data_IF_121358256393
#
_entry.id   IF_121358256393
#
_cell.length_a   1.000
_cell.length_b   1.000
_cell.length_c   1.000
_cell.angle_alpha   90.00
_cell.angle_beta   90.00
_cell.angle_gamma   90.00
#
_symmetry.space_group_name_H-M   'P 1'
#
loop_
_entity.id
_entity.type
_entity.pdbx_description
1 polymer ?
#
# COMPACT_ATOMS: atom_id res chain seq x y z
N UNK A 1 1.10 5.91 20.82
CA UNK A 1 0.62 5.58 19.84
C UNK A 1 -0.51 5.82 19.54
N UNK A 2 -0.83 7.61 18.98
CA UNK A 2 -2.20 7.74 18.92
C UNK A 2 -2.82 7.57 16.85
N UNK A 3 -2.20 6.70 16.22
CA UNK A 3 -1.90 7.00 14.66
C UNK A 3 -3.09 5.82 14.42
N UNK A 4 -4.51 5.86 15.02
CA UNK A 4 -5.31 4.61 14.14
C UNK A 4 -6.92 4.98 14.98
N UNK A 5 -6.94 5.96 15.56
CA UNK A 5 -8.61 5.76 15.89
C UNK A 5 -9.50 5.94 15.08
N UNK A 6 -8.98 7.10 13.47
CA UNK A 6 -9.94 7.13 12.80
C UNK A 6 -9.59 6.41 11.71
N UNK A 7 -8.52 5.73 11.67
CA UNK A 7 -8.01 4.97 10.46
C UNK A 7 -9.48 4.28 9.66
N UNK A 8 -9.54 4.02 8.27
CA UNK A 8 -10.09 3.07 8.12
C UNK A 8 -9.93 2.52 6.52
N UNK A 9 -10.19 1.02 6.90
CA UNK A 9 -10.00 0.54 5.00
C UNK A 9 -10.59 1.13 4.32
N UNK A 10 -9.81 1.10 3.02
CA UNK A 10 -9.74 1.85 1.64
C UNK A 10 -11.36 1.00 1.26
N UNK A 11 -11.91 2.27 0.65
CA UNK A 11 -13.43 1.79 -0.22
C UNK A 11 -12.23 1.61 -1.87
N UNK A 12 -12.34 0.86 -2.60
CA UNK A 12 -11.80 1.02 -3.86
C UNK A 12 -13.07 1.57 -4.75
N UNK A 13 -14.66 1.53 -4.61
CA UNK A 13 -15.55 1.96 -5.07
C UNK A 13 -15.42 3.16 -5.07
N UNK A 14 -14.83 4.42 -4.01
CA UNK A 14 -14.95 6.12 -4.11
C UNK A 14 -13.53 6.27 -4.24
N UNK A 15 -12.16 5.97 -4.56
CA UNK A 15 -10.99 6.27 -4.77
C UNK A 15 -11.50 6.64 -6.12
N UNK A 16 -10.73 8.06 -6.48
CA UNK A 16 -10.17 9.07 -6.97
C UNK A 16 -8.96 8.64 -7.77
N UNK A 17 -8.75 9.05 -9.06
CA UNK A 17 -7.50 8.29 -9.66
C UNK A 17 -6.37 8.88 -8.77
N UNK A 18 -6.29 9.92 -8.49
CA UNK A 18 -5.24 10.58 -7.90
C UNK A 18 -5.05 10.24 -6.42
N UNK A 19 -6.05 9.48 -5.87
CA UNK A 19 -5.50 8.60 -4.80
C UNK A 19 -5.06 7.04 -4.72
N UNK A 20 -5.90 6.29 -5.77
CA UNK A 20 -5.11 5.69 -6.45
C UNK A 20 -3.62 5.64 -6.44
N UNK A 21 -3.12 6.99 -7.55
CA UNK A 21 -1.85 6.93 -7.52
C UNK A 21 -0.76 6.67 -5.88
N UNK A 22 -1.73 7.65 -5.28
CA UNK A 22 -1.33 8.09 -3.89
C UNK A 22 -0.40 6.92 -2.80
N UNK A 23 -1.89 5.26 -3.29
CA UNK A 23 -1.62 4.33 -2.37
C UNK A 23 -0.01 3.92 -3.27
N UNK A 24 0.08 3.57 -4.25
CA UNK A 24 1.20 3.12 -5.23
C UNK A 24 2.28 3.54 -4.95
N UNK A 25 2.15 4.91 -4.68
CA UNK A 25 3.98 5.81 -4.40
C UNK A 25 3.41 5.31 -2.54
N UNK A 26 3.03 5.05 -2.22
CA UNK A 26 3.02 4.75 -0.68
C UNK A 26 3.76 3.27 -0.60
N UNK A 27 2.93 2.44 -1.56
CA UNK A 27 3.85 1.24 -1.76
C UNK A 27 5.34 1.18 -2.18
N UNK A 28 5.43 1.89 -3.27
CA UNK A 28 6.67 2.67 -3.79
C UNK A 28 8.21 3.33 -2.57
N UNK A 29 7.31 3.83 -1.72
CA UNK A 29 8.52 4.08 -0.31
C UNK A 29 8.68 2.76 0.43
N UNK A 30 7.78 1.84 0.31
CA UNK A 30 7.90 0.40 1.07
C UNK A 30 8.98 -0.25 0.15
N UNK A 31 8.63 -0.63 -0.79
CA UNK A 31 9.66 -0.86 -1.87
C UNK A 31 11.31 -0.40 -1.86
N UNK A 32 11.39 1.12 -2.03
CA UNK A 32 12.71 1.84 -1.85
C UNK A 32 13.14 1.35 -0.67
N UNK A 33 12.54 1.13 0.81
CA UNK A 33 13.48 0.13 1.63
C UNK A 33 13.90 -0.71 1.28
N UNK A 34 13.35 -1.92 0.35
CA UNK A 34 13.45 -3.25 0.18
C UNK A 34 12.98 -4.21 0.89
N UNK A 35 11.85 -3.44 1.34
CA UNK A 35 10.68 -4.41 1.93
C UNK A 35 9.61 -4.58 0.68
N UNK A 36 9.54 -6.06 0.81
CA UNK A 36 8.10 -6.71 -0.01
C UNK A 36 6.98 -7.17 0.86
N UNK A 37 6.02 -6.79 0.61
CA UNK A 37 4.69 -6.79 1.55
C UNK A 37 4.36 -8.48 1.78
N UNK A 38 4.57 -9.16 0.38
CA UNK A 38 3.56 -10.05 0.07
C UNK A 38 2.54 -10.22 0.26
N UNK A 39 1.26 -9.38 1.07
CA UNK A 39 0.17 -9.67 1.26
C UNK A 39 -0.75 -8.18 0.89
N UNK A 40 -0.47 -8.14 -0.27
CA UNK A 40 -1.11 -6.95 -1.35
C UNK A 40 -2.90 -7.25 -1.40
N UNK A 41 -3.54 -6.27 -0.26
CA UNK A 41 -5.04 -6.48 -0.06
C UNK A 41 -5.75 -5.02 0.15
N UNK A 42 -6.92 -4.63 -0.06
CA UNK A 42 -7.81 -3.73 0.12
C UNK A 42 -7.85 -3.64 1.56
N UNK A 43 -8.01 -5.10 2.28
CA UNK A 43 -7.74 -4.60 3.66
C UNK A 43 -6.79 -4.41 4.50
N UNK A 44 -5.77 -4.74 3.71
CA UNK A 44 -4.27 -3.95 4.49
C UNK A 44 -3.55 -3.19 4.08
N UNK A 45 -4.79 -1.95 3.83
CA UNK A 45 -4.66 -0.29 3.40
C UNK A 45 -5.32 0.07 4.00
N UNK A 46 -4.80 1.15 4.63
CA UNK A 46 -5.41 2.21 5.77
C UNK A 46 -5.80 3.50 5.12
N UNK A 47 -6.78 4.10 5.23
CA UNK A 47 -7.16 5.77 4.97
C UNK A 47 -6.73 6.35 6.15
N UNK A 48 -6.11 7.05 6.85
CA UNK A 48 -6.13 7.93 7.92
C UNK A 48 -7.13 9.39 7.40
N UNK A 49 -7.84 10.24 7.90
CA UNK A 49 -8.25 11.04 7.55
C UNK A 49 -7.45 12.69 7.73
N UNK A 50 -6.85 12.50 9.18
CA UNK A 50 -6.37 14.02 9.56
C UNK A 50 -4.94 14.12 9.00
N UNK A 51 -4.29 13.13 8.43
CA UNK A 51 -2.97 13.19 7.38
C UNK A 51 -3.49 13.01 6.30
N UNK A 52 -4.46 12.73 5.64
CA UNK A 52 -4.69 12.16 3.97
C UNK A 52 -3.76 11.27 4.17
N UNK A 53 -3.33 10.55 4.49
CA UNK A 53 -2.35 9.57 4.30
C UNK A 53 -3.05 7.86 4.04
N UNK A 54 -2.42 7.13 3.29
CA UNK A 54 -2.40 6.12 3.26
C UNK A 54 -1.35 4.99 3.89
N UNK A 55 -1.87 4.03 4.66
CA UNK A 55 -0.43 2.84 5.38
C UNK A 55 -0.87 1.87 4.76
N UNK A 56 -0.06 1.22 4.73
CA UNK A 56 0.03 -0.33 4.41
C UNK A 56 0.40 -1.03 6.03
N UNK A 57 -1.03 -1.87 6.15
CA UNK A 57 -0.87 -2.54 7.20
C UNK A 57 -0.37 -3.97 7.39
N UNK A 58 -0.11 -4.96 8.42
CA UNK A 58 0.14 -6.44 8.36
C UNK A 58 1.28 -6.86 7.57
N UNK A 59 2.64 -6.57 8.10
CA UNK A 59 3.71 -7.18 7.51
C UNK A 59 4.15 -8.42 7.90
N UNK A 60 3.25 -9.47 8.62
CA UNK A 60 3.58 -10.46 9.27
C UNK A 60 3.87 -11.61 7.79
N UNK A 61 3.73 -10.96 6.68
CA UNK A 61 4.15 -11.90 5.49
C UNK A 61 5.64 -11.07 4.86
N UNK A 62 5.94 -10.00 5.63
CA UNK A 62 7.00 -9.57 4.05
C UNK A 62 8.25 -9.81 4.44
N UNK A 63 9.05 -9.55 3.60
CA UNK A 63 10.41 -10.34 3.45
C UNK A 63 11.11 -9.09 2.91
N UNK A 64 12.43 -8.86 3.71
CA UNK A 64 13.51 -7.69 3.00
C UNK A 64 14.12 -8.52 1.72
N UNK A 65 14.38 -7.58 0.74
CA UNK A 65 14.73 -8.37 -0.57
C UNK A 65 15.45 -6.96 -1.10
N UNK A 66 16.41 -7.55 -2.05
CA UNK A 66 17.11 -6.52 -3.24
C UNK A 66 16.49 -5.71 -3.70
N UNK A 67 16.60 -4.34 -3.65
CA UNK A 67 15.78 -3.04 -3.95
C UNK A 67 15.81 -3.21 -6.03
N UNK A 68 16.97 -4.58 -6.71
CA UNK A 68 15.93 -4.38 -8.12
C UNK A 68 15.67 -5.54 -8.09
N UNK A 69 14.75 -6.11 -6.92
CA UNK A 69 14.16 -7.82 -6.75
C UNK A 69 13.21 -7.27 -7.70
N UNK A 70 12.79 -8.44 -8.90
CA UNK A 70 11.90 -8.81 -9.83
C UNK A 70 10.34 -9.10 -9.25
N UNK A 71 10.43 -9.34 -7.46
CA UNK A 71 9.25 -9.22 -6.77
C UNK A 71 8.76 -7.89 -6.23
N UNK A 72 9.44 -6.78 -6.11
CA UNK A 72 8.84 -5.52 -5.98
C UNK A 72 7.71 -4.98 -6.99
N UNK A 73 8.53 -5.14 -8.63
CA UNK A 73 7.89 -4.85 -9.85
C UNK A 73 6.20 -5.77 -9.94
N UNK A 74 6.54 -7.00 -9.61
CA UNK A 74 5.02 -7.99 -9.72
C UNK A 74 4.63 -7.25 -8.30
N UNK A 75 4.48 -6.93 -7.25
CA UNK A 75 3.77 -6.33 -6.01
C UNK A 75 3.39 -5.07 -6.55
N UNK A 76 3.89 -4.31 -7.15
CA UNK A 76 3.75 -2.90 -7.30
C UNK A 76 2.10 -3.02 -8.64
N UNK A 77 2.51 -4.22 -9.70
CA UNK A 77 1.90 -4.41 -11.17
C UNK A 77 0.44 -4.96 -10.31
N UNK A 78 0.35 -6.13 -9.15
CA UNK A 78 -0.81 -6.61 -8.86
C UNK A 78 -1.37 -5.55 -7.51
N UNK A 79 -0.98 -4.75 -6.97
CA UNK A 79 -1.33 -3.11 -6.58
C UNK A 79 -2.68 -2.42 -7.64
N UNK A 80 -1.53 -2.18 -8.78
CA UNK A 80 -2.16 -1.29 -9.52
C UNK A 80 -3.49 -2.48 -9.95
N UNK A 81 -3.57 -3.35 -10.50
CA UNK A 81 -4.83 -4.45 -11.04
C UNK A 81 -5.76 -4.14 -9.95
N UNK A 82 -5.12 -4.45 -8.70
CA UNK A 82 -6.49 -3.76 -7.76
C UNK A 82 -6.89 -2.48 -7.81
N UNK A 83 -6.08 -1.96 -8.06
CA UNK A 83 -6.85 -0.69 -8.20
C UNK A 83 -7.72 -0.40 -9.25
N UNK A 84 -7.24 -1.19 -10.54
CA UNK A 84 -8.32 -0.68 -11.69
C UNK A 84 -7.34 0.52 -12.21
N UNK A 85 -6.22 0.78 -11.84
CA UNK A 85 -5.15 1.61 -12.92
C UNK A 85 -4.18 0.74 -14.16
#
# INVERSE_FOLDING_TARGET
LQLIEDSRHIDLTRLTKKEKELIVNQLRSIHNLGVLHNDISPRNILYEPKSSHYFFIDFGLSEIVDNKSTKLHKEEARLKKILQL
#
